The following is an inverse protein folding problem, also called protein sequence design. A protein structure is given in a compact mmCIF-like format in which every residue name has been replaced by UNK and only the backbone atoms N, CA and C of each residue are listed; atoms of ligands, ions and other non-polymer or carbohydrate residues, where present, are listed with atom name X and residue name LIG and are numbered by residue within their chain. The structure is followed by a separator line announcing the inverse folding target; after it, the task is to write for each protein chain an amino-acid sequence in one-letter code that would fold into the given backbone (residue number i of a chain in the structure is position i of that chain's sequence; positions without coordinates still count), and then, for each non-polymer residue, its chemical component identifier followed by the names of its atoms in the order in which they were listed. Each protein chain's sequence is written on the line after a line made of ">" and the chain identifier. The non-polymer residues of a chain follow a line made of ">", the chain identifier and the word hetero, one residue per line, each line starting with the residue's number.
data_IF_626641025535
#
_entry.id   IF_626641025535
#
_cell.length_a   1.000
_cell.length_b   1.000
_cell.length_c   1.000
_cell.angle_alpha   90.00
_cell.angle_beta   90.00
_cell.angle_gamma   90.00
#
_symmetry.space_group_name_H-M   'P 1'
#
loop_
_entity.id
_entity.type
_entity.pdbx_description
1 polymer ?
#
# COMPACT_ATOMS: atom_id res chain seq x y z
N UNK A 1 -13.87 -3.77 -0.69
CA UNK A 1 -13.56 -4.55 0.63
C UNK A 1 -14.12 -4.28 2.00
N UNK A 2 -15.15 -4.70 2.25
CA UNK A 2 -15.52 -4.64 3.58
C UNK A 2 -15.33 -5.22 5.10
N UNK A 3 -14.72 -6.27 4.66
CA UNK A 3 -13.99 -7.04 5.94
C UNK A 3 -12.94 -6.70 6.76
N UNK A 4 -13.53 -6.36 8.12
CA UNK A 4 -12.18 -5.18 9.19
C UNK A 4 -11.42 -5.85 8.76
N UNK A 5 -11.15 -7.26 9.67
CA UNK A 5 -9.24 -7.42 9.18
C UNK A 5 -8.42 -7.55 8.15
N UNK A 6 -9.20 -7.43 6.79
CA UNK A 6 -8.62 -7.51 5.40
C UNK A 6 -8.21 -6.02 5.33
N UNK A 7 -9.05 -5.02 6.15
CA UNK A 7 -8.24 -3.44 5.40
C UNK A 7 -7.66 -3.15 6.57
N UNK A 8 -8.06 -3.95 7.82
CA UNK A 8 -6.62 -3.65 9.11
C UNK A 8 -5.35 -3.94 8.37
N UNK A 9 -5.24 -5.24 7.83
CA UNK A 9 -4.25 -6.22 7.09
C UNK A 9 -3.85 -4.88 5.93
N UNK A 10 -4.29 -4.47 5.27
CA UNK A 10 -4.28 -3.21 4.44
C UNK A 10 -3.36 -2.57 4.92
N UNK A 11 -4.06 -1.54 5.73
CA UNK A 11 -3.61 -0.28 6.46
C UNK A 11 -2.35 -0.41 7.08
N UNK A 12 -2.41 -2.27 8.16
CA UNK A 12 -1.01 -1.97 9.17
C UNK A 12 0.27 -2.13 8.02
N UNK A 13 -0.03 -2.71 7.04
CA UNK A 13 1.24 -2.75 5.90
C UNK A 13 1.95 -1.54 5.31
N UNK A 14 0.59 -0.88 4.69
CA UNK A 14 0.62 0.80 4.47
C UNK A 14 1.26 1.64 5.17
N UNK A 15 1.34 1.57 6.94
CA UNK A 15 1.98 1.82 7.91
C UNK A 15 3.33 1.32 7.85
N UNK A 16 3.58 0.26 8.00
CA UNK A 16 4.70 -0.43 7.77
C UNK A 16 5.77 0.65 6.81
N UNK A 17 4.77 0.38 5.62
CA UNK A 17 5.94 0.75 4.42
C UNK A 17 6.25 2.46 4.31
N UNK A 18 5.28 3.56 4.77
CA UNK A 18 5.33 4.98 4.39
C UNK A 18 4.64 5.50 5.78
N UNK A 19 4.55 5.12 7.02
CA UNK A 19 3.68 5.47 7.81
C UNK A 19 2.42 6.47 7.17
N UNK A 20 1.92 6.25 5.93
CA UNK A 20 0.73 6.96 5.56
C UNK A 20 1.31 8.60 4.91
N UNK A 21 2.73 8.15 4.51
CA UNK A 21 3.20 9.70 4.03
C UNK A 21 3.54 9.29 2.37
N UNK A 22 2.64 9.90 2.19
CA UNK A 22 2.54 9.75 0.60
C UNK A 22 4.10 10.02 -0.50
N UNK A 23 4.32 11.53 0.20
CA UNK A 23 5.90 12.04 -0.59
C UNK A 23 7.32 11.28 -0.09
N UNK A 24 6.89 10.23 0.62
CA UNK A 24 8.33 9.70 1.36
C UNK A 24 9.17 8.98 0.32
N UNK A 25 10.57 9.28 0.63
CA UNK A 25 11.62 8.25 -0.64
C UNK A 25 12.26 7.76 0.59
N UNK A 26 12.21 6.82 -0.21
CA UNK A 26 13.55 5.53 0.75
C UNK A 26 14.47 6.29 1.60
N UNK A 27 14.46 6.38 2.74
CA UNK A 27 15.32 6.65 3.79
C UNK A 27 14.91 7.85 4.39
N UNK A 28 13.80 8.30 4.15
CA UNK A 28 12.93 9.35 5.32
C UNK A 28 13.01 10.60 4.31
N UNK A 29 13.67 10.72 3.42
CA UNK A 29 13.42 12.05 2.65
C UNK A 29 11.74 12.82 2.13
N UNK A 30 11.39 13.73 2.74
CA UNK A 30 9.57 14.21 1.77
C UNK A 30 9.97 14.74 1.14
N UNK A 31 9.86 14.27 -0.67
CA UNK A 31 10.22 14.72 -1.81
C UNK A 31 8.93 14.09 -2.54
N UNK A 32 8.95 14.81 -4.22
CA UNK A 32 8.29 14.45 -5.00
C UNK A 32 8.31 13.81 -5.95
N UNK A 33 7.35 12.86 -6.49
CA UNK A 33 7.55 11.59 -7.36
C UNK A 33 8.94 11.99 -8.17
N UNK A 34 9.44 12.73 -8.94
CA UNK A 34 10.21 12.75 -9.78
C UNK A 34 11.50 13.32 -8.97
N UNK A 35 11.72 13.74 -7.82
CA UNK A 35 12.49 13.93 -6.95
C UNK A 35 13.08 12.32 -5.94
N UNK A 36 12.86 11.57 -5.63
CA UNK A 36 12.96 10.12 -5.68
C UNK A 36 13.44 9.75 -6.29
N UNK A 37 15.00 9.74 -5.90
CA UNK A 37 16.13 9.06 -6.57
C UNK A 37 17.01 7.83 -6.68
N UNK A 38 16.77 7.43 -5.10
CA UNK A 38 16.87 5.81 -4.68
C UNK A 38 15.65 5.05 -3.90
N UNK A 39 15.50 4.05 -4.52
CA UNK A 39 15.23 3.10 -3.47
C UNK A 39 13.24 3.10 -3.62
N UNK A 40 12.66 3.32 -2.60
CA UNK A 40 11.40 3.07 -2.73
C UNK A 40 10.16 4.70 -2.47
N UNK A 41 9.63 4.56 -3.31
CA UNK A 41 8.72 5.64 -3.10
C UNK A 41 7.38 5.72 -2.62
N UNK A 42 6.59 7.11 -1.90
CA UNK A 42 5.15 6.30 -1.66
C UNK A 42 5.12 5.49 -0.46
N UNK A 43 3.51 5.75 -0.61
CA UNK A 43 2.75 4.49 0.29
C UNK A 43 3.02 3.29 0.58
N UNK A 44 3.61 2.92 -0.24
CA UNK A 44 3.86 1.12 -0.17
C UNK A 44 5.47 0.89 -1.11
N UNK A 45 6.20 1.89 -1.05
CA UNK A 45 7.40 2.45 -1.44
C UNK A 45 7.89 1.53 -3.01
N UNK A 46 6.51 1.99 -3.97
CA UNK A 46 7.21 1.26 -4.90
C UNK A 46 8.79 1.19 -5.72
N UNK A 47 9.49 0.14 -5.66
CA UNK A 47 10.68 0.13 -5.77
C UNK A 47 11.01 -0.38 -7.46
N UNK A 48 10.14 -1.13 -7.85
CA UNK A 48 10.72 -1.42 -8.95
C UNK A 48 10.54 -0.40 -10.07
N UNK A 49 11.26 0.15 -11.41
CA UNK A 49 10.81 0.75 -12.01
C UNK A 49 9.49 0.65 -12.77
N UNK A 50 9.37 -0.31 -13.06
CA UNK A 50 7.99 -0.81 -14.01
C UNK A 50 6.63 -0.48 -13.41
N UNK A 51 6.86 -0.44 -11.45
CA UNK A 51 5.89 -0.36 -10.52
C UNK A 51 6.04 1.22 -10.20
N UNK A 52 7.27 2.23 -10.15
CA UNK A 52 7.66 3.46 -9.97
C UNK A 52 6.95 4.57 -11.43
N UNK A 53 7.04 3.37 -12.22
CA UNK A 53 6.67 4.56 -13.62
C UNK A 53 4.79 4.10 -13.89
N UNK A 54 4.75 3.41 -13.73
CA UNK A 54 3.43 2.85 -13.43
C UNK A 54 2.81 3.85 -12.78
N UNK A 55 2.87 4.59 -11.59
CA UNK A 55 2.66 5.12 -10.71
C UNK A 55 2.71 6.57 -11.59
N UNK A 56 3.18 7.05 -12.70
CA UNK A 56 3.55 8.48 -12.94
C UNK A 56 2.19 8.52 -14.34
N UNK A 57 3.05 7.31 -15.15
CA UNK A 57 1.81 7.14 -16.38
C UNK A 57 0.40 7.24 -15.59
N UNK A 58 -0.12 6.37 -14.79
CA UNK A 58 -1.54 6.33 -14.74
C UNK A 58 -1.58 7.51 -14.30
N UNK A 59 -1.27 8.26 -13.15
CA UNK A 59 -1.28 9.88 -12.76
C UNK A 59 -1.72 10.47 -14.15
N UNK A 60 -0.77 10.72 -14.97
CA UNK A 60 -0.51 11.49 -16.43
C UNK A 60 -2.30 10.72 -17.42
N UNK A 61 -2.24 9.87 -17.23
CA UNK A 61 -3.42 9.36 -17.63
C UNK A 61 -4.94 9.68 -17.03
N UNK A 62 -5.18 9.67 -16.13
CA UNK A 62 -5.93 10.20 -14.85
C UNK A 62 -6.51 11.04 -14.51
N UNK A 63 -5.34 12.61 -14.66
CA UNK A 63 -5.43 13.37 -14.08
C UNK A 63 -5.02 13.52 -12.67
N UNK A 64 -4.04 12.63 -11.81
CA UNK A 64 -3.91 12.84 -10.64
C UNK A 64 -2.10 12.87 -10.60
N UNK A 65 -2.13 13.46 -9.12
CA UNK A 65 -0.80 13.90 -8.96
C UNK A 65 0.22 12.41 -8.43
N UNK A 66 1.28 12.33 -8.47
CA UNK A 66 1.71 11.23 -8.49
C UNK A 66 2.05 10.81 -6.82
N UNK A 67 2.89 12.29 -6.47
CA UNK A 67 3.08 12.68 -5.30
C UNK A 67 2.00 12.89 -4.49
N UNK A 68 0.72 12.69 -4.19
CA UNK A 68 -0.67 13.10 -3.35
C UNK A 68 -0.78 11.49 -3.12
N UNK A 69 -1.72 11.56 -1.70
CA UNK A 69 -2.21 10.40 -1.43
C UNK A 69 -3.08 9.81 -2.29
N UNK A 70 -3.98 10.67 -2.74
CA UNK A 70 -5.27 10.24 -3.55
C UNK A 70 -4.86 9.57 -4.98
N UNK A 71 -4.18 10.01 -5.60
CA UNK A 71 -3.28 9.79 -6.53
C UNK A 71 -2.68 8.01 -6.18
N UNK A 72 -1.78 8.24 -5.19
CA UNK A 72 -1.27 6.80 -4.92
C UNK A 72 -1.92 5.59 -4.72
N UNK A 73 -3.11 6.34 -4.31
CA UNK A 73 -3.95 4.92 -3.65
C UNK A 73 -4.82 4.75 -4.96
N UNK A 74 -5.04 5.56 -5.97
CA UNK A 74 -5.62 5.02 -6.96
C UNK A 74 -4.96 4.19 -7.89
N UNK A 75 -3.82 4.55 -8.35
CA UNK A 75 -3.06 3.55 -8.84
C UNK A 75 -2.58 2.30 -7.81
N UNK A 76 -2.82 2.38 -6.37
CA UNK A 76 -2.50 1.00 -6.02
C UNK A 76 -3.67 0.11 -6.30
N UNK A 77 -4.41 0.65 -5.97
CA UNK A 77 -5.73 -0.27 -5.69
C UNK A 77 -5.88 -1.33 -7.51
N UNK A 78 -5.39 -0.11 -8.41
CA UNK A 78 -5.88 -0.36 -9.88
C UNK A 78 -4.19 -1.30 -10.68
N UNK A 79 -3.60 -1.51 -9.89
CA UNK A 79 -2.11 -2.23 -10.05
C UNK A 79 -2.44 -3.50 -10.08
N UNK A 80 -2.28 -4.17 -11.42
CA UNK A 80 -2.10 -5.38 -11.75
C UNK A 80 -1.76 -6.94 -10.35
N UNK A 81 -1.12 -6.54 -9.42
CA UNK A 81 -0.42 -7.08 -8.63
C UNK A 81 -1.91 -6.96 -7.34
N UNK A 82 -1.90 -5.92 -7.15
CA UNK A 82 -3.23 -5.75 -5.73
C UNK A 82 -4.73 -6.44 -6.43
N UNK A 83 -4.69 -6.34 -8.02
CA UNK A 83 -5.81 -6.88 -8.03
C UNK A 83 -6.21 -8.45 -8.84
N UNK A 84 -5.08 -8.82 -8.50
CA UNK A 84 -4.93 -10.10 -9.01
C UNK A 84 -5.09 -11.09 -7.20
N UNK A 85 -4.80 -10.77 -6.05
CA UNK A 85 -4.78 -10.84 -4.54
C UNK A 85 -6.12 -10.14 -4.16
N UNK A 86 -6.63 -9.34 -4.53
CA UNK A 86 -8.17 -8.47 -4.48
C UNK A 86 -8.96 -9.59 -4.18
N UNK A 87 -9.38 -10.43 -4.88
CA UNK A 87 -10.58 -11.46 -4.50
C UNK A 87 -10.06 -12.20 -2.79
N UNK A 88 -8.91 -12.36 -2.34
CA UNK A 88 -8.60 -13.09 -1.46
C UNK A 88 -8.43 -11.98 -0.32
N UNK A 89 -8.81 -10.68 -0.39
CA UNK A 89 -9.35 -9.97 0.82
C UNK A 89 -10.70 -9.42 0.59
N UNK A 90 -11.55 -9.67 -0.78
CA UNK A 90 -12.77 -9.64 -0.42
C UNK A 90 -14.06 -10.71 0.05
N UNK A 91 -13.04 -11.96 0.02
CA UNK A 91 -13.45 -12.95 0.69
C UNK A 91 -14.24 -13.07 2.14
N UNK A 92 -13.73 -12.21 2.51
CA UNK A 92 -13.73 -12.23 4.05
C UNK A 92 -13.88 -12.97 5.39
N UNK A 93 -14.23 -12.74 6.01
CA UNK A 93 -14.48 -13.67 7.47
C UNK A 93 -13.07 -14.36 8.18
N UNK A 94 -11.88 -13.84 7.60
CA UNK A 94 -10.75 -14.23 8.02
C UNK A 94 -9.48 -13.78 9.11
N UNK A 95 -8.61 -14.13 9.30
CA UNK A 95 -7.93 -13.21 10.43
C UNK A 95 -6.98 -12.65 9.86
N UNK A 96 -6.27 -11.88 10.43
CA UNK A 96 -5.49 -10.71 10.11
C UNK A 96 -3.78 -11.26 9.37
N UNK A 97 -3.87 -12.60 10.47
CA UNK A 97 -2.82 -13.56 10.06
C UNK A 97 -2.86 -14.31 8.74
N UNK A 98 -4.19 -14.44 8.23
CA UNK A 98 -4.93 -14.74 7.37
C UNK A 98 -4.25 -14.09 5.78
N UNK A 99 -4.43 -12.76 6.35
CA UNK A 99 -4.43 -11.75 4.72
C UNK A 99 -3.23 -11.34 4.80
N UNK A 100 -2.25 -11.36 6.05
CA UNK A 100 -0.66 -11.43 5.93
C UNK A 100 -0.34 -12.03 4.21
N UNK A 101 -0.64 -13.09 3.81
CA UNK A 101 -0.79 -14.09 3.27
C UNK A 101 -1.10 -13.14 1.63
N UNK A 102 -2.04 -12.82 1.24
CA UNK A 102 -1.89 -11.69 0.38
C UNK A 102 -1.40 -10.67 0.12
N UNK A 103 -1.25 -10.01 1.36
CA UNK A 103 -0.44 -8.80 1.48
C UNK A 103 0.91 -9.26 1.07
N UNK A 104 1.74 -9.92 1.65
CA UNK A 104 3.05 -10.23 1.45
C UNK A 104 3.14 -10.69 -0.31
N UNK A 105 2.01 -11.24 -1.01
CA UNK A 105 2.22 -11.44 -2.63
C UNK A 105 2.13 -10.16 -3.37
N UNK A 106 1.17 -8.98 -2.23
CA UNK A 106 1.29 -8.08 -2.99
C UNK A 106 2.29 -7.45 -3.05
N UNK A 107 2.94 -7.22 -1.75
CA UNK A 107 3.94 -5.74 -1.56
C UNK A 107 5.57 -6.93 -2.08
N UNK A 108 5.21 -8.12 -1.28
CA UNK A 108 7.24 -8.74 -1.32
C UNK A 108 7.87 -8.32 -0.59
N UNK A 109 7.65 -8.11 0.96
CA UNK A 109 8.52 -7.40 1.39
C UNK A 109 9.85 -8.66 2.15
N UNK A 110 11.44 -7.71 2.21
CA UNK A 110 12.10 -8.25 2.58
C UNK A 110 12.06 -8.84 4.36
N UNK A 111 11.56 -7.51 4.99
CA UNK A 111 11.44 -8.07 6.64
C UNK A 111 9.83 -7.05 6.64
N UNK A 112 9.42 -8.25 7.50
CA UNK A 112 8.58 -8.42 7.75
C UNK A 112 7.61 -7.03 8.59
N UNK A 113 8.80 -6.41 9.71
CA UNK A 113 8.38 -5.40 10.40
C UNK A 113 7.31 -5.65 11.55
N UNK A 114 6.63 -4.53 11.92
CA UNK A 114 5.78 -4.62 12.49
C UNK A 114 4.27 -4.74 12.07
N UNK A 115 4.18 -4.94 10.36
CA UNK A 115 3.12 -4.66 9.39
C UNK A 115 1.69 -5.62 10.21
N UNK A 116 1.72 -6.35 10.89
CA UNK A 116 0.75 -7.55 12.02
C UNK A 116 0.37 -6.82 12.89
N UNK A 117 1.39 -6.29 13.14
CA UNK A 117 0.46 -5.36 14.81
C UNK A 117 0.36 -4.33 14.51
N UNK A 118 0.31 -3.36 13.40
CA UNK A 118 0.19 -2.64 13.15
C UNK A 118 -1.73 -3.07 12.73
N UNK A 119 -1.56 -4.16 11.86
CA UNK A 119 -2.99 -4.48 11.79
C UNK A 119 -4.17 -4.84 12.48
N UNK A 120 -3.31 -5.52 13.85
CA UNK A 120 -4.38 -5.07 15.10
C UNK A 120 -4.80 -4.25 15.79
N UNK A 121 -3.41 -2.98 15.47
CA UNK A 121 -4.22 -2.27 16.34
C UNK A 121 -5.14 -1.07 15.33
N UNK A 122 -5.21 -1.30 14.22
CA UNK A 122 -6.08 -0.75 12.72
C UNK A 122 -7.99 -1.30 13.68
N UNK A 123 -7.70 -3.05 13.43
CA UNK A 123 -9.18 -3.72 13.98
C UNK A 123 -9.87 -2.84 15.74
N UNK A 124 -8.83 -2.70 16.27
CA UNK A 124 -9.21 -1.97 17.05
C UNK A 124 -9.96 -0.95 17.05
N UNK A 125 -9.04 0.02 16.29
CA UNK A 125 -9.44 1.52 15.69
C UNK A 125 -10.66 1.34 15.29
N UNK A 126 -10.78 0.59 14.21
CA UNK A 126 -12.01 0.42 13.10
C UNK A 126 -13.28 0.66 13.68
N UNK A 127 -14.23 1.56 12.91
CA UNK A 127 -15.41 1.00 13.19
C UNK A 127 -16.03 1.00 11.69
N UNK A 128 -16.50 -0.28 11.32
CA UNK A 128 -17.17 -0.11 9.92
C UNK A 128 -18.78 -0.14 9.99
N UNK A 129 -19.50 0.98 9.37
CA UNK A 129 -20.67 1.05 9.18
C UNK A 129 -21.34 0.33 8.74
#
# INVERSE_FOLDING_TARGET
>A
ISDRNALATIMGNIQQESKFIANICEGGARVSYTQCKVGGFGLIQWTSIGRYRGLGQFCAKFACDPSSLQGQVRWMINEPIFQRVLPQFEGGGQTVSYYMRPAYTWLGWGIKGNRELYAYDYTKKMILA
#
